data_IF_902172075422
#
_entry.id   IF_902172075422
#
_cell.length_a   1.000
_cell.length_b   1.000
_cell.length_c   1.000
_cell.angle_alpha   90.00
_cell.angle_beta   90.00
_cell.angle_gamma   90.00
#
_symmetry.space_group_name_H-M   'P 1'
#
loop_
_entity.id
_entity.type
_entity.pdbx_description
1 polymer ?
#
# COMPACT_ATOMS: atom_id res chain seq x y z
N UNK A 1 -3.40 8.45 12.83
CA UNK A 1 -4.19 8.22 11.77
C UNK A 1 -5.40 7.10 11.65
N UNK A 2 -6.44 6.78 10.98
CA UNK A 2 -7.13 6.04 10.67
C UNK A 2 -6.46 4.52 10.74
N UNK A 3 -5.13 4.10 9.49
CA UNK A 3 -4.06 2.84 9.75
C UNK A 3 -3.95 2.44 11.41
N UNK A 4 -3.37 3.47 12.03
CA UNK A 4 -2.85 3.10 12.83
C UNK A 4 -4.17 3.03 14.16
N UNK A 5 -5.33 3.28 13.69
CA UNK A 5 -6.41 2.46 14.81
C UNK A 5 -6.97 1.29 14.49
N UNK A 6 -6.60 0.90 12.82
CA UNK A 6 -7.08 -0.58 12.68
C UNK A 6 -6.19 -1.57 13.08
N UNK A 7 -4.70 -1.02 12.88
CA UNK A 7 -3.46 -1.95 13.83
C UNK A 7 -3.75 -2.42 15.20
N UNK A 8 -4.20 -1.39 15.99
CA UNK A 8 -4.52 -1.14 16.91
C UNK A 8 -5.66 -2.49 17.67
N UNK A 9 -6.36 -2.32 16.50
CA UNK A 9 -8.19 -2.99 16.99
C UNK A 9 -7.66 -4.06 16.29
N UNK A 10 -6.57 -4.66 15.73
CA UNK A 10 -5.99 -6.27 15.48
C UNK A 10 -5.12 -6.74 16.47
N UNK A 11 -4.30 -5.85 17.14
CA UNK A 11 -3.54 -6.33 18.29
C UNK A 11 -3.15 -5.10 19.03
N UNK A 12 -3.93 -4.90 20.50
CA UNK A 12 -4.21 -3.79 21.52
C UNK A 12 -2.84 -4.03 22.56
N UNK A 13 -1.90 -4.85 22.35
CA UNK A 13 -0.75 -4.88 23.41
C UNK A 13 -0.13 -4.02 23.35
N UNK A 14 0.74 -4.21 24.57
CA UNK A 14 1.61 -2.82 24.81
C UNK A 14 2.94 -3.40 23.26
N UNK A 15 3.44 -4.47 23.14
CA UNK A 15 4.39 -4.38 22.13
C UNK A 15 3.20 -5.42 21.01
N UNK A 16 2.85 -4.74 20.09
CA UNK A 16 1.93 -5.19 19.28
C UNK A 16 2.27 -5.81 18.31
N UNK A 17 2.24 -6.92 17.60
CA UNK A 17 2.43 -7.39 16.14
C UNK A 17 1.82 -6.93 15.20
N UNK A 18 1.19 -6.13 14.89
CA UNK A 18 1.34 -5.31 13.71
C UNK A 18 1.79 -3.52 13.67
N UNK A 19 2.24 -3.38 12.62
CA UNK A 19 2.88 -2.06 12.12
C UNK A 19 1.89 -1.18 11.43
N UNK A 20 1.64 -0.31 11.18
CA UNK A 20 1.32 1.05 10.45
C UNK A 20 1.81 1.63 9.53
N UNK A 21 1.86 1.95 8.54
CA UNK A 21 2.83 2.40 7.68
C UNK A 21 2.19 3.28 6.79
N UNK A 22 2.30 4.37 6.12
CA UNK A 22 2.42 5.66 5.17
C UNK A 22 2.13 4.81 3.85
N UNK A 23 1.65 4.35 2.94
CA UNK A 23 2.06 3.93 1.74
C UNK A 23 1.38 4.25 0.50
N UNK A 24 2.12 4.99 -0.41
CA UNK A 24 1.21 4.97 -1.74
C UNK A 24 2.29 4.13 -2.52
N UNK A 25 1.32 3.80 -3.53
CA UNK A 25 1.65 2.02 -4.29
C UNK A 25 1.99 3.05 -5.34
N UNK A 26 1.46 4.14 -6.09
CA UNK A 26 2.36 5.00 -6.94
C UNK A 26 3.23 5.32 -7.11
N UNK A 27 4.23 5.41 -5.88
CA UNK A 27 5.49 5.67 -5.04
C UNK A 27 6.49 4.39 -4.52
N UNK A 28 7.19 4.41 -5.85
CA UNK A 28 7.85 2.99 -6.03
C UNK A 28 8.86 3.33 -4.38
N UNK A 29 9.55 4.03 -3.93
CA UNK A 29 10.08 4.57 -2.98
C UNK A 29 9.16 4.24 -1.43
N UNK A 30 8.17 4.94 -1.52
CA UNK A 30 7.26 4.09 -0.49
C UNK A 30 7.06 2.53 -0.48
N UNK A 31 7.09 1.86 -1.28
CA UNK A 31 7.46 0.00 -1.38
C UNK A 31 8.71 0.01 -0.85
N UNK A 32 9.41 0.42 -1.07
CA UNK A 32 11.09 0.23 -0.41
C UNK A 32 10.71 0.47 1.12
N UNK A 33 10.29 1.95 1.59
CA UNK A 33 10.16 2.26 2.97
C UNK A 33 9.46 0.86 3.43
N UNK A 34 8.29 0.72 3.14
CA UNK A 34 7.25 -0.36 3.44
C UNK A 34 8.14 -1.51 3.72
N UNK A 35 8.98 -2.09 3.06
CA UNK A 35 9.47 -3.02 3.10
C UNK A 35 10.47 -3.33 4.34
N UNK A 36 11.30 -1.87 4.39
CA UNK A 36 12.76 -1.70 5.17
C UNK A 36 11.95 -1.51 6.56
N UNK A 37 10.43 -0.72 7.06
CA UNK A 37 10.05 -1.19 7.93
C UNK A 37 9.74 -2.63 8.46
N UNK A 38 9.04 -3.28 7.99
CA UNK A 38 8.71 -4.44 7.74
C UNK A 38 10.05 -5.20 8.53
N UNK A 39 11.00 -5.13 7.64
CA UNK A 39 12.37 -5.81 7.87
C UNK A 39 13.25 -5.44 9.24
N UNK A 40 12.87 -4.38 9.85
CA UNK A 40 13.52 -3.49 11.03
C UNK A 40 12.48 -4.26 12.05
N UNK A 41 11.28 -3.94 11.80
CA UNK A 41 9.80 -4.67 13.10
C UNK A 41 10.16 -6.17 12.99
N UNK A 42 9.79 -6.49 12.34
CA UNK A 42 9.74 -8.33 12.47
C UNK A 42 11.12 -9.02 11.99
N UNK A 43 12.22 -8.88 11.72
CA UNK A 43 13.39 -9.62 10.99
C UNK A 43 13.23 -9.92 9.44
N UNK A 44 11.74 -9.65 8.98
CA UNK A 44 11.91 -10.69 7.30
C UNK A 44 10.45 -10.36 6.67
N UNK A 45 10.55 -10.47 5.87
CA UNK A 45 9.09 -10.27 5.03
C UNK A 45 8.97 -11.73 4.32
N UNK A 46 7.92 -12.40 4.78
CA UNK A 46 7.48 -13.81 4.34
C UNK A 46 6.98 -13.95 3.31
N UNK A 47 5.11 -12.93 3.07
CA UNK A 47 4.46 -13.00 2.00
C UNK A 47 3.95 -11.71 2.31
N UNK A 48 3.79 -11.10 0.69
CA UNK A 48 3.04 -9.63 0.26
C UNK A 48 1.69 -10.41 -0.26
N UNK A 49 1.15 -9.50 -0.12
CA UNK A 49 -0.72 -9.20 -0.22
C UNK A 49 -0.30 -7.59 -0.89
N UNK A 50 0.02 -6.97 -2.43
CA UNK A 50 -0.32 -5.95 -2.89
C UNK A 50 -2.13 -5.58 -3.31
N UNK A 51 -2.56 -5.13 -2.17
CA UNK A 51 -3.79 -5.46 -2.12
C UNK A 51 -4.50 -3.62 -2.99
N UNK A 52 -3.12 -2.38 -2.79
CA UNK A 52 -3.93 -1.45 -3.12
C UNK A 52 -4.24 -1.89 -4.53
N UNK A 53 -5.41 -0.76 -5.24
CA UNK A 53 -6.22 -0.62 -6.21
C UNK A 53 -7.26 0.37 -6.34
N UNK A 54 -7.44 1.59 -7.24
CA UNK A 54 -8.00 2.32 -7.77
C UNK A 54 -8.68 2.00 -8.55
N UNK A 55 -10.32 2.50 -8.69
CA UNK A 55 -11.24 1.75 -10.03
C UNK A 55 -11.90 3.41 -10.42
N UNK A 56 -11.60 3.87 -11.37
CA UNK A 56 -11.99 5.36 -12.39
C UNK A 56 -13.82 4.39 -12.68
N UNK A 57 -14.56 5.39 -12.04
CA UNK A 57 -15.97 4.61 -12.85
C UNK A 57 -16.11 5.77 -13.83
N UNK A 58 -15.73 5.65 -15.13
CA UNK A 58 -16.50 5.50 -16.26
C UNK A 58 -15.40 4.42 -17.30
N UNK A 59 -16.02 4.56 -18.42
CA UNK A 59 -16.00 3.76 -19.34
C UNK A 59 -13.90 4.36 -20.02
N UNK A 60 -13.32 3.18 -20.95
CA UNK A 60 -12.11 3.37 -21.17
C UNK A 60 -12.33 4.80 -22.54
N UNK A 61 -12.89 4.86 -23.28
CA UNK A 61 -12.99 6.08 -24.05
C UNK A 61 -13.88 7.22 -23.77
N UNK A 62 -14.05 7.50 -22.30
CA UNK A 62 -14.35 8.60 -21.74
C UNK A 62 -13.18 8.74 -20.67
N UNK A 63 -12.07 8.45 -21.06
CA UNK A 63 -11.10 7.77 -19.89
C UNK A 63 -9.79 9.35 -20.26
N UNK A 64 -9.68 10.53 -19.08
CA UNK A 64 -8.75 11.41 -19.38
C UNK A 64 -7.27 10.78 -19.33
N UNK A 65 -6.19 11.15 -19.79
CA UNK A 65 -4.87 10.35 -19.96
C UNK A 65 -4.03 10.40 -18.42
N UNK A 66 -4.55 11.68 -17.44
CA UNK A 66 -4.23 11.39 -16.48
C UNK A 66 -5.24 10.21 -15.72
N UNK A 67 -6.13 9.87 -15.51
CA UNK A 67 -6.79 8.63 -14.71
C UNK A 67 -6.47 7.55 -15.55
N UNK A 68 -5.80 7.39 -16.32
CA UNK A 68 -5.16 5.95 -17.00
C UNK A 68 -4.06 6.18 -15.98
N UNK A 69 -3.13 6.61 -16.09
CA UNK A 69 -2.00 7.05 -15.72
C UNK A 69 -2.03 6.90 -14.11
N UNK A 70 -2.98 7.78 -13.40
CA UNK A 70 -3.24 7.07 -12.10
C UNK A 70 -3.76 5.25 -11.71
N UNK A 71 -4.20 4.94 -12.26
CA UNK A 71 -4.67 3.92 -12.30
C UNK A 71 -3.52 3.11 -12.85
N UNK A 72 -2.97 2.81 -13.79
CA UNK A 72 -1.80 2.14 -14.13
C UNK A 72 -0.63 2.61 -12.87
N UNK A 73 0.06 3.08 -12.60
CA UNK A 73 0.63 3.39 -11.55
C UNK A 73 0.40 2.64 -10.59
N UNK A 74 -1.11 2.92 -9.60
CA UNK A 74 -1.18 2.21 -8.81
C UNK A 74 -1.69 0.65 -8.87
N UNK A 75 -2.43 0.11 -9.99
CA UNK A 75 -2.98 -1.05 -9.88
C UNK A 75 -1.83 -1.85 -10.43
N UNK A 76 -0.94 -1.27 -11.22
CA UNK A 76 -0.28 -2.19 -12.36
C UNK A 76 1.30 -1.97 -11.64
N UNK A 77 1.82 -0.79 -12.39
CA UNK A 77 3.52 -1.16 -11.82
C UNK A 77 3.61 -0.85 -10.26
N UNK A 78 2.63 0.04 -9.32
CA UNK A 78 2.83 -0.67 -7.85
C UNK A 78 2.71 -1.92 -7.70
N UNK A 79 2.26 -2.92 -8.38
CA UNK A 79 2.76 -4.25 -7.97
C UNK A 79 4.09 -4.66 -8.32
N UNK A 80 4.75 -4.24 -9.21
CA UNK A 80 5.78 -4.31 -9.98
C UNK A 80 6.82 -3.98 -8.94
N UNK A 81 6.82 -2.92 -8.10
CA UNK A 81 7.83 -2.12 -7.53
C UNK A 81 7.65 -2.60 -6.10
#
# INVERSE_FOLDING_TARGET
DAAAAVARAIDDAHDPRTLAVGYDAGQPADAQALVQACVTRFGRLDYLVPAAAVYEDQRVDGMSAAQWDHTIAVNLSGVFH
#
